data_IF_630880228594
#
_entry.id   IF_630880228594
#
_cell.length_a   1.000
_cell.length_b   1.000
_cell.length_c   1.000
_cell.angle_alpha   90.00
_cell.angle_beta   90.00
_cell.angle_gamma   90.00
#
_symmetry.space_group_name_H-M   'P 1'
#
loop_
_entity.id
_entity.type
_entity.pdbx_description
1 polymer ?
#
# COMPACT_ATOMS: atom_id res chain seq x y z
N UNK A 1 10.48 -44.85 0.55
CA UNK A 1 9.08 -45.86 -0.25
C UNK A 1 7.97 -45.53 0.25
N UNK A 2 7.14 -44.80 -0.24
CA UNK A 2 5.82 -45.28 -0.04
C UNK A 2 5.03 -44.09 -1.16
N UNK A 3 4.35 -44.34 -1.94
CA UNK A 3 3.26 -44.30 -3.40
C UNK A 3 2.64 -43.18 -3.15
N UNK A 4 2.87 -42.71 -4.16
CA UNK A 4 1.84 -41.29 -4.86
C UNK A 4 0.33 -42.29 -5.73
N UNK A 5 -0.93 -42.25 -5.14
CA UNK A 5 -1.74 -42.44 -5.81
C UNK A 5 -2.24 -40.89 -6.64
N UNK A 6 -2.20 -41.42 -8.21
CA UNK A 6 -2.65 -40.78 -8.89
C UNK A 6 -4.32 -40.76 -8.89
N UNK A 7 -5.48 -39.50 -9.07
CA UNK A 7 -6.58 -39.86 -9.50
C UNK A 7 -6.61 -39.37 -10.63
N UNK A 8 -7.42 -40.09 -11.88
CA UNK A 8 -7.64 -39.56 -12.95
C UNK A 8 -8.96 -39.37 -12.61
N UNK A 9 -10.01 -37.95 -13.27
CA UNK A 9 -10.82 -37.97 -14.62
C UNK A 9 -11.98 -38.62 -14.02
N UNK A 10 -12.97 -37.33 -14.59
CA UNK A 10 -14.12 -37.70 -15.40
C UNK A 10 -14.81 -36.66 -16.01
N UNK A 11 -14.54 -37.09 -17.08
CA UNK A 11 -15.71 -36.04 -18.30
C UNK A 11 -17.45 -36.69 -17.96
N UNK A 12 -17.66 -35.37 -18.02
CA UNK A 12 -19.44 -35.82 -18.36
C UNK A 12 -20.17 -34.57 -19.06
N UNK A 13 -20.42 -34.80 -20.32
CA UNK A 13 -21.39 -34.75 -20.75
C UNK A 13 -22.40 -33.71 -21.27
N UNK A 14 -22.53 -33.43 -22.62
CA UNK A 14 -23.25 -32.30 -23.29
C UNK A 14 -24.59 -33.10 -23.54
N UNK A 15 -25.70 -32.16 -22.78
CA UNK A 15 -26.75 -32.64 -23.09
C UNK A 15 -27.38 -31.47 -24.03
N UNK A 16 -27.31 -31.56 -25.37
CA UNK A 16 -28.47 -30.83 -26.31
C UNK A 16 -29.70 -31.01 -25.77
N UNK A 17 -30.82 -29.91 -25.91
CA UNK A 17 -31.86 -30.02 -26.21
C UNK A 17 -32.16 -29.18 -27.04
N UNK A 18 -32.71 -29.61 -28.45
CA UNK A 18 -33.74 -28.83 -29.45
C UNK A 18 -35.03 -28.91 -29.06
N UNK A 19 -35.76 -28.16 -28.74
CA UNK A 19 -37.36 -27.72 -28.80
C UNK A 19 -37.58 -26.78 -30.02
N UNK A 20 -38.74 -27.05 -30.51
CA UNK A 20 -39.61 -26.99 -32.37
C UNK A 20 -40.03 -25.72 -31.85
N UNK A 21 -40.40 -24.99 -32.62
CA UNK A 21 -41.24 -23.65 -33.00
C UNK A 21 -43.29 -24.38 -33.01
N UNK A 22 -43.62 -23.10 -32.31
CA UNK A 22 -44.83 -22.61 -32.52
C UNK A 22 -45.02 -21.61 -32.32
N UNK A 23 -45.79 -20.59 -33.26
CA UNK A 23 -45.22 -19.21 -33.06
C UNK A 23 -46.47 -18.75 -32.29
N UNK A 24 -46.75 -17.61 -31.97
CA UNK A 24 -47.80 -16.53 -31.54
C UNK A 24 -47.53 -14.76 -31.61
N UNK A 25 -47.93 -14.69 -32.33
CA UNK A 25 -48.26 -12.92 -32.51
C UNK A 25 -48.55 -12.55 -31.26
N UNK A 26 -47.60 -11.39 -30.18
CA UNK A 26 -48.27 -10.81 -28.99
C UNK A 26 -47.37 -9.45 -29.05
N UNK A 27 -47.96 -8.31 -29.26
CA UNK A 27 -47.39 -7.31 -29.28
C UNK A 27 -46.33 -7.17 -28.11
N UNK A 28 -45.14 -6.84 -28.96
CA UNK A 28 -43.94 -5.92 -27.85
C UNK A 28 -44.14 -4.40 -27.93
N UNK A 29 -44.26 -4.45 -26.42
CA UNK A 29 -44.25 -3.58 -25.44
C UNK A 29 -43.18 -3.25 -25.60
N UNK A 30 -41.82 -2.31 -26.30
CA UNK A 30 -40.72 -1.67 -26.05
C UNK A 30 -40.41 -1.18 -24.86
N UNK A 31 -40.11 -1.92 -23.93
CA UNK A 31 -40.04 -1.27 -22.63
C UNK A 31 -38.55 -0.77 -22.24
N UNK A 32 -38.46 0.73 -23.40
CA UNK A 32 -37.28 1.56 -22.86
C UNK A 32 -36.53 1.39 -21.74
N UNK A 33 -35.66 0.17 -21.36
CA UNK A 33 -34.57 0.39 -20.17
C UNK A 33 -33.75 1.35 -20.11
N UNK A 34 -33.93 2.57 -19.60
CA UNK A 34 -33.42 3.59 -19.81
C UNK A 34 -31.67 3.37 -18.79
N UNK A 35 -30.82 2.52 -19.40
CA UNK A 35 -29.67 2.38 -18.43
C UNK A 35 -28.98 3.98 -18.45
N UNK A 36 -29.07 4.26 -16.83
CA UNK A 36 -28.73 5.74 -16.64
C UNK A 36 -28.09 5.30 -15.33
N UNK A 37 -27.53 4.36 -14.86
CA UNK A 37 -26.83 4.00 -13.26
C UNK A 37 -24.69 4.54 -14.37
N UNK A 38 -24.65 5.66 -14.08
CA UNK A 38 -23.03 5.82 -14.13
C UNK A 38 -22.73 5.52 -13.16
N UNK A 39 -22.48 4.57 -13.16
CA UNK A 39 -21.09 3.91 -12.06
C UNK A 39 -19.77 4.75 -11.67
N UNK A 40 -20.28 5.19 -10.90
CA UNK A 40 -18.84 6.33 -10.53
C UNK A 40 -18.49 5.42 -10.19
N UNK A 41 -17.14 5.48 -10.99
CA UNK A 41 -15.89 4.54 -10.65
C UNK A 41 -14.89 5.05 -9.37
N UNK A 42 -14.55 4.00 -8.75
CA UNK A 42 -13.33 5.21 -7.96
C UNK A 42 -12.75 5.84 -7.55
N UNK A 43 -12.90 7.22 -6.98
CA UNK A 43 -12.29 8.48 -7.26
C UNK A 43 -10.60 8.04 -7.14
N UNK A 44 -10.38 8.46 -8.37
CA UNK A 44 -8.71 8.23 -8.06
C UNK A 44 -8.06 8.82 -7.07
N UNK A 45 -7.25 7.88 -6.03
CA UNK A 45 -6.26 8.34 -5.12
C UNK A 45 -5.38 9.32 -5.61
N UNK A 46 -5.10 10.21 -4.81
CA UNK A 46 -4.25 11.66 -5.09
C UNK A 46 -2.47 10.41 -4.94
N UNK A 47 -2.02 10.14 -6.37
CA UNK A 47 -1.14 9.98 -6.06
C UNK A 47 0.36 11.29 -5.84
N UNK A 48 1.32 10.70 -5.00
CA UNK A 48 2.70 11.26 -4.83
C UNK A 48 3.82 10.32 -5.52
N UNK A 49 5.04 11.83 -6.02
CA UNK A 49 5.71 11.37 -6.64
C UNK A 49 6.66 11.08 -5.79
N UNK A 50 7.84 9.49 -5.29
CA UNK A 50 8.46 9.23 -4.40
C UNK A 50 9.63 8.55 -5.52
N UNK A 51 11.27 9.10 -5.05
CA UNK A 51 12.14 7.69 -5.14
C UNK A 51 12.22 6.56 -4.74
N UNK A 52 12.66 5.61 -5.60
CA UNK A 52 12.83 4.36 -4.76
C UNK A 52 13.93 3.69 -4.35
N UNK A 53 14.06 3.03 -3.73
CA UNK A 53 15.62 2.67 -2.72
C UNK A 53 15.67 1.14 -2.89
N UNK A 54 16.78 0.58 -3.66
CA UNK A 54 17.03 -0.69 -2.81
C UNK A 54 17.18 -1.01 -1.56
N UNK A 55 17.18 -2.49 -1.00
CA UNK A 55 18.03 -2.72 0.44
C UNK A 55 19.22 -1.75 0.48
N UNK A 56 19.96 -1.96 -0.29
CA UNK A 56 21.25 -1.64 -0.69
C UNK A 56 21.95 -0.28 -0.83
N UNK A 57 20.42 0.71 -0.74
CA UNK A 57 20.58 2.32 -0.66
C UNK A 57 20.85 2.80 -2.05
N UNK A 58 21.18 1.74 -3.47
CA UNK A 58 20.95 2.41 -4.82
C UNK A 58 19.34 2.39 -4.98
N UNK A 59 19.58 4.07 -5.88
CA UNK A 59 18.18 4.06 -6.33
C UNK A 59 18.07 3.68 -7.74
N UNK A 60 16.60 3.35 -7.50
CA UNK A 60 15.71 2.92 -8.46
C UNK A 60 15.38 3.75 -9.57
N UNK A 61 15.37 5.03 -9.13
CA UNK A 61 14.19 5.97 -9.81
C UNK A 61 13.47 5.99 -9.24
N UNK A 62 12.77 7.77 -9.75
CA UNK A 62 10.81 7.95 -9.30
C UNK A 62 10.66 7.32 -10.02
N UNK A 63 8.93 7.12 -9.10
CA UNK A 63 7.90 6.70 -9.22
C UNK A 63 6.91 7.34 -8.92
N UNK A 64 5.45 7.76 -9.79
CA UNK A 64 4.03 7.90 -9.14
C UNK A 64 3.47 6.85 -8.45
N UNK A 65 3.31 6.66 -6.91
CA UNK A 65 2.60 5.69 -6.22
C UNK A 65 1.51 6.45 -5.61
N UNK A 66 0.45 5.81 -5.69
CA UNK A 66 -0.85 5.82 -4.67
C UNK A 66 -0.61 6.45 -3.00
N UNK A 67 -1.14 7.29 -2.86
CA UNK A 67 -0.59 8.06 -1.25
C UNK A 67 -1.21 7.05 -0.29
N UNK A 68 -0.77 6.70 0.19
CA UNK A 68 -0.84 6.18 1.71
C UNK A 68 -2.15 6.81 2.35
N UNK A 69 -3.35 6.43 2.28
CA UNK A 69 -4.22 6.46 3.26
C UNK A 69 -4.77 5.54 4.20
N UNK A 70 -5.30 5.83 5.26
CA UNK A 70 -5.90 4.67 5.93
C UNK A 70 -6.84 5.46 7.03
N UNK A 71 -7.91 4.69 7.48
CA UNK A 71 -8.56 4.88 8.55
C UNK A 71 -7.99 4.88 9.58
N UNK A 72 -7.93 6.25 10.91
CA UNK A 72 -7.66 5.66 11.77
C UNK A 72 -7.98 4.67 13.28
N UNK A 73 -9.03 3.84 12.78
CA UNK A 73 -9.14 2.34 13.09
C UNK A 73 -8.16 1.61 12.53
N UNK A 74 -7.49 1.62 11.05
CA UNK A 74 -6.37 0.78 10.38
C UNK A 74 -4.89 1.43 11.05
N UNK A 75 -4.45 2.33 11.09
CA UNK A 75 -3.38 3.34 11.89
C UNK A 75 -3.29 2.41 13.03
N UNK A 76 -4.47 2.22 14.00
CA UNK A 76 -4.27 1.91 14.84
C UNK A 76 -4.12 0.05 15.56
N UNK A 77 -4.45 -0.53 14.46
CA UNK A 77 -4.02 -1.93 13.83
C UNK A 77 -2.91 -2.23 13.77
N UNK A 78 -2.45 -1.24 12.66
CA UNK A 78 -1.05 -1.48 12.17
C UNK A 78 -0.05 -0.94 12.95
N UNK A 79 -0.19 0.15 13.71
CA UNK A 79 1.16 0.59 14.69
C UNK A 79 0.91 0.47 15.81
N UNK A 80 2.14 0.55 16.37
CA UNK A 80 2.26 0.80 18.19
C UNK A 80 1.19 1.41 18.64
N UNK A 81 0.84 1.70 20.35
CA UNK A 81 0.46 2.83 20.82
C UNK A 81 1.31 4.19 20.57
N UNK A 82 2.40 3.66 20.84
CA UNK A 82 3.71 4.85 20.85
C UNK A 82 3.60 5.58 19.00
N UNK A 83 3.98 4.54 18.51
CA UNK A 83 4.17 4.89 17.22
C UNK A 83 2.88 5.24 16.25
N UNK A 84 1.64 5.15 16.91
CA UNK A 84 0.25 5.76 15.99
C UNK A 84 0.82 7.02 17.02
N UNK A 85 0.68 7.65 18.26
CA UNK A 85 0.42 8.91 18.70
C UNK A 85 1.72 9.83 18.09
N UNK A 86 2.88 9.29 18.09
CA UNK A 86 3.91 10.13 17.36
C UNK A 86 3.70 10.48 15.51
N UNK A 87 2.97 9.26 15.15
CA UNK A 87 2.95 9.57 13.69
C UNK A 87 1.32 9.85 13.71
N UNK A 88 0.79 10.30 14.26
CA UNK A 88 -0.76 10.51 14.04
C UNK A 88 -1.79 11.44 14.69
N UNK A 89 -0.81 11.64 16.05
CA UNK A 89 -1.00 12.78 16.89
C UNK A 89 -0.35 13.77 17.34
N UNK A 90 0.36 13.94 16.28
CA UNK A 90 1.76 14.94 16.38
C UNK A 90 2.49 14.95 17.57
N UNK A 91 2.37 13.87 18.27
CA UNK A 91 3.75 13.30 20.03
C UNK A 91 4.86 13.49 19.70
N UNK A 92 5.66 13.21 20.35
CA UNK A 92 7.24 13.03 20.37
C UNK A 92 7.75 11.54 20.92
N UNK A 93 8.49 10.77 20.71
CA UNK A 93 9.11 10.08 21.68
C UNK A 93 9.81 10.54 22.70
N UNK A 94 9.83 9.95 23.98
CA UNK A 94 10.94 10.66 24.69
C UNK A 94 12.51 10.45 24.55
N UNK A 95 13.13 11.73 24.73
CA UNK A 95 14.50 11.02 24.46
C UNK A 95 15.18 10.11 25.19
N UNK A 96 16.39 10.01 24.55
CA UNK A 96 17.15 8.15 25.01
C UNK A 96 16.23 7.19 24.92
N UNK A 97 15.14 7.02 24.60
CA UNK A 97 14.22 6.39 24.20
C UNK A 97 13.93 5.23 22.91
N UNK A 98 14.33 6.15 21.74
CA UNK A 98 14.18 5.42 20.46
C UNK A 98 14.87 4.33 20.18
N UNK A 99 14.22 3.26 19.68
CA UNK A 99 14.77 1.97 19.07
C UNK A 99 16.27 2.19 17.96
N UNK A 100 15.96 3.41 17.62
CA UNK A 100 17.17 3.46 16.30
C UNK A 100 18.28 4.95 16.85
N UNK A 101 18.25 5.01 18.14
CA UNK A 101 19.09 6.05 19.14
C UNK A 101 20.71 5.39 18.83
N UNK A 102 20.85 4.44 19.38
CA UNK A 102 22.30 3.78 19.51
C UNK A 102 21.91 2.24 18.22
N UNK A 103 21.61 2.79 17.27
CA UNK A 103 21.98 1.99 15.99
C UNK A 103 22.35 2.24 15.07
N UNK A 104 23.92 1.52 14.85
CA UNK A 104 25.24 2.18 13.96
C UNK A 104 25.22 1.02 12.38
N UNK A 105 24.04 -0.04 12.56
CA UNK A 105 23.58 -0.74 11.60
C UNK A 105 23.70 0.08 10.01
N UNK A 106 24.51 -0.96 8.80
CA UNK A 106 24.28 -0.18 7.43
C UNK A 106 22.92 -0.31 7.01
N UNK A 107 22.08 0.41 6.38
CA UNK A 107 20.91 0.27 6.02
C UNK A 107 20.07 1.83 5.81
N UNK A 108 18.60 1.63 5.36
CA UNK A 108 17.72 2.57 4.91
C UNK A 108 17.00 2.84 6.20
N UNK A 109 16.55 3.90 6.54
CA UNK A 109 15.65 4.14 7.10
C UNK A 109 14.68 4.49 6.64
N UNK A 110 13.18 3.60 6.78
CA UNK A 110 11.73 3.58 6.18
C UNK A 110 10.59 3.97 7.05
N UNK A 111 9.77 4.94 6.38
CA UNK A 111 8.53 5.50 7.19
C UNK A 111 8.00 3.80 7.75
N UNK A 112 7.85 4.16 9.06
CA UNK A 112 6.51 3.18 9.65
C UNK A 112 5.30 2.99 9.20
N UNK A 113 4.98 4.09 8.71
CA UNK A 113 3.36 4.22 7.93
C UNK A 113 3.44 3.88 6.12
N UNK A 114 4.51 4.09 5.80
CA UNK A 114 4.07 3.71 4.17
C UNK A 114 5.73 3.28 3.57
N UNK A 115 6.30 2.83 4.66
CA UNK A 115 7.49 2.22 4.26
C UNK A 115 8.07 3.00 2.81
N UNK A 116 8.23 4.18 2.51
CA UNK A 116 8.99 5.12 2.10
C UNK A 116 10.86 5.25 2.44
N UNK A 117 11.08 5.47 1.64
CA UNK A 117 12.73 5.24 2.43
C UNK A 117 13.08 6.79 2.72
N UNK A 118 13.27 6.95 3.83
CA UNK A 118 13.58 8.51 4.19
C UNK A 118 14.82 9.31 4.48
N UNK A 119 15.90 8.06 5.09
CA UNK A 119 17.58 8.49 5.65
C UNK A 119 18.08 7.26 5.19
N UNK A 120 19.31 7.39 4.93
CA UNK A 120 20.57 6.88 4.83
C UNK A 120 21.16 6.25 6.02
N UNK A 121 21.64 5.14 6.44
CA UNK A 121 22.92 5.59 7.61
C UNK A 121 23.63 6.13 7.64
N UNK A 122 24.44 6.02 6.53
CA UNK A 122 25.48 6.42 6.30
C UNK A 122 25.46 8.21 6.73
N UNK A 123 24.31 8.74 6.88
CA UNK A 123 23.92 10.21 6.80
C UNK A 123 23.44 10.35 8.39
N UNK A 124 23.54 9.43 9.16
CA UNK A 124 23.25 9.53 10.70
C UNK A 124 24.59 9.91 11.18
N UNK A 125 23.96 10.44 12.28
CA UNK A 125 25.12 11.29 13.37
C UNK A 125 25.06 11.37 15.07
N UNK A 126 25.26 12.04 16.36
CA UNK A 126 25.10 11.83 17.24
C UNK A 126 24.83 13.56 17.38
N UNK A 127 23.67 13.71 17.50
CA UNK A 127 23.74 15.15 18.10
C UNK A 127 23.35 15.42 19.60
N UNK A 128 23.88 14.19 20.20
CA UNK A 128 23.46 14.64 21.72
C UNK A 128 21.91 14.75 22.32
N UNK A 129 21.08 15.26 21.52
CA UNK A 129 19.41 15.28 21.78
C UNK A 129 18.78 14.35 22.30
N UNK A 130 19.32 12.69 22.31
CA UNK A 130 18.86 11.76 22.34
C UNK A 130 17.49 11.35 21.28
N UNK A 131 18.05 11.64 20.23
CA UNK A 131 16.75 11.24 18.99
C UNK A 131 17.92 10.77 17.69
N UNK A 132 17.71 9.94 16.99
CA UNK A 132 18.32 9.68 15.80
C UNK A 132 18.19 10.73 14.77
N UNK A 133 19.54 11.36 14.63
CA UNK A 133 19.52 12.25 13.87
C UNK A 133 21.06 11.98 12.70
N UNK A 134 20.02 13.06 11.73
CA UNK A 134 20.48 12.73 9.78
C UNK A 134 21.29 13.59 9.45
N UNK A 135 21.95 14.17 8.94
CA UNK A 135 22.23 15.66 8.04
C UNK A 135 21.48 16.27 6.61
N UNK A 136 20.90 14.99 6.42
CA UNK A 136 20.18 14.97 5.14
C UNK A 136 19.16 13.68 5.27
N UNK A 137 18.39 14.02 4.37
CA UNK A 137 17.23 12.84 3.73
C UNK A 137 17.99 12.02 2.37
N UNK A 138 17.55 10.39 2.38
CA UNK A 138 17.96 9.83 1.41
C UNK A 138 17.76 10.75 -0.12
N UNK A 139 16.48 10.99 -0.29
CA UNK A 139 16.28 11.59 -1.10
C UNK A 139 15.02 12.96 -1.05
N UNK A 140 15.33 14.19 -1.07
CA UNK A 140 14.52 15.18 -1.00
C UNK A 140 12.57 15.20 -1.93
N UNK A 141 12.74 14.47 -2.60
CA UNK A 141 11.44 13.78 -3.10
C UNK A 141 10.57 12.43 -2.19
N UNK A 142 11.66 12.47 -0.99
CA UNK A 142 10.40 11.33 -0.38
C UNK A 142 10.30 12.20 1.11
N UNK A 143 10.71 13.27 1.21
CA UNK A 143 10.29 14.59 2.38
C UNK A 143 9.81 15.47 2.24
N UNK A 144 8.70 16.05 3.01
CA UNK A 144 7.98 17.05 2.58
C UNK A 144 8.52 18.14 4.46
N UNK A 145 9.43 18.99 4.20
CA UNK A 145 9.75 19.90 4.57
C UNK A 145 8.68 21.46 5.49
N UNK A 146 8.18 21.81 6.55
CA UNK A 146 7.17 22.80 6.33
C UNK A 146 7.82 23.76 7.36
N UNK A 147 8.06 24.87 7.58
CA UNK A 147 8.02 25.63 9.23
C UNK A 147 7.73 25.27 10.13
N UNK A 148 8.02 25.10 11.32
CA UNK A 148 7.42 24.80 12.84
C UNK A 148 6.53 26.24 12.68
#
# INVERSE_FOLDING_TARGET
MKSVKKRQGESSSRRAFLWSAAGGCAAAAVARVTFGQGVSGPKPSPTVSIELFSPAGKSLGRMQMARVTKTDAEWKKQLSPLSYEVTRRADTERPGTGKYLNNHASGIYRCICCDTAVYDSQTKFESGTGWPSFWQPISRSNVVETPD
#
